data_IF_448826366382
#
_entry.id   IF_448826366382
#
_cell.length_a   1.000
_cell.length_b   1.000
_cell.length_c   1.000
_cell.angle_alpha   90.00
_cell.angle_beta   90.00
_cell.angle_gamma   90.00
#
_symmetry.space_group_name_H-M   'P 1'
#
loop_
_entity.id
_entity.type
_entity.pdbx_description
1 polymer ?
#
# COMPACT_ATOMS: atom_id res chain seq x y z
N UNK A 1 -6.28 -32.91 -28.72
CA UNK A 1 -5.53 -31.44 -28.96
C UNK A 1 -5.55 -30.93 -28.23
N UNK A 2 -4.35 -30.19 -27.51
CA UNK A 2 -2.92 -29.97 -28.61
C UNK A 2 -2.27 -29.47 -27.31
N UNK A 3 -0.89 -30.68 -27.16
CA UNK A 3 0.09 -29.74 -25.71
C UNK A 3 0.93 -29.06 -26.75
N UNK A 4 0.82 -28.00 -25.92
CA UNK A 4 2.14 -26.74 -26.55
C UNK A 4 1.30 -25.29 -25.75
N UNK A 5 1.07 -25.33 -24.84
CA UNK A 5 1.63 -24.06 -23.91
C UNK A 5 2.27 -24.09 -22.58
N UNK A 6 3.19 -24.82 -22.36
CA UNK A 6 4.26 -25.18 -21.13
C UNK A 6 5.61 -24.82 -21.17
N UNK A 7 6.30 -23.91 -21.90
CA UNK A 7 7.93 -23.65 -22.32
C UNK A 7 7.86 -22.39 -22.25
N UNK A 8 7.45 -21.38 -21.87
CA UNK A 8 7.49 -20.23 -21.64
C UNK A 8 7.69 -19.56 -20.56
N UNK A 9 7.49 -20.01 -19.38
CA UNK A 9 7.35 -19.62 -17.96
C UNK A 9 8.60 -19.49 -17.42
N UNK A 10 9.92 -20.48 -17.81
CA UNK A 10 11.71 -20.54 -17.26
C UNK A 10 12.27 -19.92 -17.58
N UNK A 11 12.02 -19.23 -18.77
CA UNK A 11 13.05 -18.50 -19.54
C UNK A 11 13.72 -17.12 -18.73
N UNK A 12 12.54 -16.26 -18.01
CA UNK A 12 12.68 -15.28 -16.76
C UNK A 12 13.59 -15.36 -16.17
N UNK A 13 14.20 -16.41 -15.40
CA UNK A 13 15.00 -16.26 -14.08
C UNK A 13 16.53 -17.07 -14.40
N UNK A 14 17.04 -17.03 -15.42
CA UNK A 14 18.36 -16.34 -15.46
C UNK A 14 19.24 -15.76 -15.60
N UNK A 15 20.18 -15.05 -14.75
CA UNK A 15 21.14 -13.88 -15.18
C UNK A 15 22.34 -14.77 -16.08
N UNK A 16 21.93 -13.84 -17.30
CA UNK A 16 23.25 -13.97 -18.22
C UNK A 16 24.29 -13.49 -17.42
N UNK A 17 25.17 -14.49 -17.26
CA UNK A 17 26.67 -14.18 -16.97
C UNK A 17 27.28 -14.87 -18.22
N UNK A 18 27.98 -13.61 -18.79
CA UNK A 18 28.67 -14.21 -20.21
C UNK A 18 30.26 -13.88 -19.69
N UNK A 19 31.19 -14.15 -19.31
CA UNK A 19 32.40 -13.71 -19.30
C UNK A 19 32.55 -13.44 -20.70
N UNK A 20 33.18 -11.95 -20.91
CA UNK A 20 33.75 -11.33 -22.18
C UNK A 20 35.46 -11.51 -21.86
N UNK A 21 35.96 -13.13 -22.98
CA UNK A 21 37.16 -12.97 -23.04
C UNK A 21 37.63 -12.39 -24.07
N UNK A 22 38.50 -11.27 -23.89
CA UNK A 22 39.19 -10.26 -24.69
C UNK A 22 40.17 -11.24 -25.12
N UNK A 23 40.22 -11.14 -26.71
CA UNK A 23 41.46 -12.34 -27.46
C UNK A 23 42.58 -10.65 -27.60
N UNK A 24 43.57 -11.86 -27.60
CA UNK A 24 44.83 -10.72 -27.94
C UNK A 24 45.61 -12.17 -28.57
N UNK A 25 45.74 -11.49 -30.18
CA UNK A 25 46.13 -12.33 -31.07
C UNK A 25 48.02 -12.00 -30.61
N UNK A 26 48.36 -13.71 -31.00
CA UNK A 26 50.07 -13.40 -31.62
C UNK A 26 50.73 -14.59 -31.73
N UNK A 27 50.83 -14.61 -32.53
CA UNK A 27 51.85 -15.93 -33.85
C UNK A 27 52.93 -16.46 -33.39
N UNK A 28 52.97 -18.11 -33.36
CA UNK A 28 54.24 -18.54 -34.26
C UNK A 28 53.77 -20.29 -33.55
N UNK A 29 53.80 -20.82 -34.70
CA UNK A 29 54.48 -21.77 -35.17
C UNK A 29 55.21 -23.06 -34.35
N UNK A 30 54.85 -24.12 -34.15
CA UNK A 30 55.40 -25.27 -34.25
C UNK A 30 55.09 -26.75 -33.48
N UNK A 31 54.88 -27.72 -34.44
CA UNK A 31 55.90 -28.97 -33.96
C UNK A 31 54.32 -30.39 -33.36
N UNK A 32 54.05 -30.76 -34.29
CA UNK A 32 53.41 -32.36 -33.89
C UNK A 32 55.03 -32.63 -33.15
N UNK A 33 54.36 -34.22 -32.51
CA UNK A 33 54.07 -35.50 -32.83
C UNK A 33 53.31 -35.62 -32.27
N UNK A 34 52.46 -37.26 -32.71
CA UNK A 34 51.44 -38.54 -32.37
C UNK A 34 52.37 -39.44 -31.56
N UNK A 35 51.47 -39.62 -30.10
CA UNK A 35 52.01 -40.75 -29.50
C UNK A 35 50.95 -42.02 -29.30
N UNK A 36 50.83 -43.04 -29.58
CA UNK A 36 49.86 -44.10 -29.71
C UNK A 36 49.23 -44.38 -28.23
N UNK A 37 48.41 -44.85 -28.12
CA UNK A 37 47.69 -45.46 -27.39
C UNK A 37 47.89 -46.88 -27.66
N UNK A 38 48.61 -47.90 -25.98
CA UNK A 38 49.14 -48.89 -26.53
C UNK A 38 48.79 -49.84 -24.52
N UNK A 39 47.57 -49.92 -24.52
CA UNK A 39 47.85 -50.97 -23.23
C UNK A 39 48.56 -50.91 -22.25
N UNK A 40 47.97 -51.56 -20.92
CA UNK A 40 48.18 -52.45 -20.38
C UNK A 40 47.58 -52.35 -19.11
N UNK A 41 47.40 -53.76 -19.27
CA UNK A 41 46.21 -54.94 -18.66
C UNK A 41 45.61 -54.37 -16.82
N UNK A 42 44.98 -54.70 -16.43
CA UNK A 42 44.17 -55.45 -15.40
C UNK A 42 45.38 -55.81 -13.72
N UNK A 43 44.92 -55.35 -12.53
CA UNK A 43 45.00 -55.71 -11.72
C UNK A 43 43.88 -54.82 -10.67
N UNK A 44 43.41 -56.05 -9.92
CA UNK A 44 42.08 -55.67 -8.82
C UNK A 44 42.91 -55.67 -7.49
N UNK A 45 42.91 -54.08 -7.57
CA UNK A 45 43.04 -53.37 -5.67
C UNK A 45 41.51 -53.16 -5.13
N UNK A 46 41.62 -54.26 -3.92
CA UNK A 46 40.65 -53.69 -3.17
C UNK A 46 41.17 -52.65 -2.04
N UNK A 47 40.36 -51.30 -2.33
CA UNK A 47 40.53 -50.58 -1.40
C UNK A 47 39.07 -49.86 -1.16
N UNK A 48 38.77 -50.11 -0.13
CA UNK A 48 37.49 -49.75 0.77
C UNK A 48 37.83 -48.29 0.61
N UNK A 49 37.86 -47.65 -0.15
CA UNK A 49 37.77 -45.76 0.10
C UNK A 49 36.34 -45.38 0.30
N UNK A 50 35.84 -44.86 1.39
CA UNK A 50 34.74 -44.30 2.03
C UNK A 50 34.71 -43.02 1.00
N UNK A 51 33.71 -43.06 -0.03
CA UNK A 51 33.86 -41.68 -0.71
C UNK A 51 33.02 -40.61 -0.02
N UNK A 52 33.27 -39.61 0.47
CA UNK A 52 32.70 -38.85 1.27
C UNK A 52 31.42 -38.32 0.51
N UNK A 53 30.24 -38.65 0.72
CA UNK A 53 28.97 -38.27 0.45
C UNK A 53 28.89 -36.79 0.22
N UNK A 54 29.21 -36.76 -0.94
CA UNK A 54 29.02 -35.81 -1.67
C UNK A 54 27.11 -35.28 -1.58
N UNK A 55 27.40 -34.45 -0.40
CA UNK A 55 25.54 -33.89 -0.37
C UNK A 55 24.88 -33.18 -1.73
N UNK A 56 24.12 -34.23 -1.79
CA UNK A 56 23.68 -33.36 -3.63
C UNK A 56 23.02 -32.26 -2.67
N UNK A 57 23.40 -30.94 -3.48
CA UNK A 57 22.60 -30.01 -3.03
C UNK A 57 21.24 -29.92 -2.99
N UNK A 58 20.60 -30.11 -2.25
CA UNK A 58 19.15 -30.19 -1.74
C UNK A 58 18.67 -28.57 -2.23
N UNK A 59 18.50 -29.12 -3.86
CA UNK A 59 17.54 -28.37 -4.43
C UNK A 59 16.01 -28.58 -3.84
N UNK A 60 15.79 -27.11 -3.05
CA UNK A 60 14.79 -26.99 -2.80
C UNK A 60 13.86 -26.11 -3.72
N UNK A 61 13.08 -26.95 -4.16
CA UNK A 61 11.86 -26.86 -5.09
C UNK A 61 11.35 -25.80 -4.39
N UNK A 62 11.46 -24.19 -5.43
CA UNK A 62 10.50 -23.06 -4.87
C UNK A 62 9.22 -23.65 -5.28
N UNK A 63 8.29 -23.11 -4.20
CA UNK A 63 7.07 -23.16 -4.60
C UNK A 63 6.50 -22.06 -5.52
N UNK A 64 5.41 -22.46 -6.31
CA UNK A 64 5.05 -21.96 -7.64
C UNK A 64 4.65 -20.61 -7.40
N UNK A 65 4.55 -19.33 -7.73
CA UNK A 65 4.43 -18.03 -7.80
C UNK A 65 2.74 -18.17 -8.81
N UNK A 66 2.34 -17.02 -8.36
CA UNK A 66 0.83 -16.64 -8.72
C UNK A 66 -0.30 -17.72 -8.55
N UNK A 67 -0.44 -18.65 -7.71
CA UNK A 67 -0.71 -20.23 -7.46
C UNK A 67 -0.59 -20.41 -6.23
N UNK A 68 -1.78 -21.56 -5.91
CA UNK A 68 -1.46 -22.68 -5.00
C UNK A 68 -2.05 -22.26 -3.29
N UNK A 69 -2.19 -22.74 -2.67
CA UNK A 69 -2.95 -22.69 -1.33
C UNK A 69 -1.92 -21.75 -0.68
N UNK A 70 -1.08 -21.93 -0.37
CA UNK A 70 -0.41 -21.08 0.25
C UNK A 70 -0.57 -19.19 0.12
N UNK A 71 -0.21 -19.26 -1.27
CA UNK A 71 -0.21 -18.09 -1.80
C UNK A 71 -1.91 -17.41 -1.95
N UNK A 72 -2.64 -18.04 -1.54
CA UNK A 72 -4.35 -17.09 -1.25
C UNK A 72 -4.44 -17.12 -0.05
N UNK A 73 -3.99 -18.00 0.53
CA UNK A 73 -3.87 -17.51 2.36
C UNK A 73 -2.73 -16.99 2.64
N UNK A 74 -1.96 -16.12 2.37
CA UNK A 74 -1.10 -15.29 2.87
C UNK A 74 -2.16 -14.22 2.09
N UNK A 75 -2.54 -14.10 0.92
CA UNK A 75 -3.12 -13.20 -0.05
C UNK A 75 -4.88 -12.66 0.84
N UNK A 76 -5.45 -13.85 1.89
CA UNK A 76 -6.48 -13.33 2.26
C UNK A 76 -6.32 -13.39 3.69
N UNK A 77 -5.05 -13.88 4.48
CA UNK A 77 -4.70 -12.89 5.59
C UNK A 77 -4.17 -11.24 5.78
N UNK A 78 -3.46 -11.28 4.50
CA UNK A 78 -2.97 -9.75 4.18
C UNK A 78 -4.60 -9.09 3.93
N UNK A 79 -5.42 -9.13 3.26
CA UNK A 79 -6.67 -8.42 3.13
C UNK A 79 -7.66 -8.57 4.61
N UNK A 80 -7.44 -9.45 5.49
CA UNK A 80 -7.98 -9.85 6.64
C UNK A 80 -7.19 -8.75 7.68
N UNK A 81 -6.06 -8.53 7.92
CA UNK A 81 -5.23 -7.50 8.52
C UNK A 81 -5.91 -6.10 8.11
N UNK A 82 -5.28 -5.56 6.80
CA UNK A 82 -5.54 -4.54 6.34
C UNK A 82 -6.65 -4.02 6.74
N UNK A 83 -7.67 -5.09 6.26
CA UNK A 83 -9.20 -4.94 6.83
C UNK A 83 -9.08 -4.40 7.95
N UNK A 84 -8.78 -4.92 8.92
CA UNK A 84 -9.41 -4.69 10.32
C UNK A 84 -7.97 -3.17 10.65
N UNK A 85 -6.95 -3.22 10.64
CA UNK A 85 -5.76 -2.79 11.16
C UNK A 85 -5.84 -1.20 10.37
N UNK A 86 -6.30 -1.05 8.77
CA UNK A 86 -6.84 0.11 8.38
C UNK A 86 -8.12 0.58 8.63
N UNK A 87 -8.98 -0.06 8.71
CA UNK A 87 -10.54 -0.18 8.94
C UNK A 87 -10.48 0.80 10.66
N UNK A 88 -9.94 0.56 11.40
CA UNK A 88 -9.84 0.96 12.56
C UNK A 88 -9.36 2.77 12.54
N UNK A 89 -8.41 3.26 12.11
CA UNK A 89 -7.88 4.49 11.73
C UNK A 89 -9.01 5.01 11.15
N UNK A 90 -9.16 4.61 10.07
CA UNK A 90 -10.24 4.75 9.23
C UNK A 90 -11.23 5.47 10.10
N UNK A 91 -12.02 4.53 10.89
CA UNK A 91 -13.09 5.42 11.29
C UNK A 91 -13.11 6.20 12.71
N UNK A 92 -11.86 6.91 12.94
CA UNK A 92 -11.59 7.65 13.91
C UNK A 92 -12.23 8.78 13.67
N UNK A 93 -12.96 9.28 13.05
CA UNK A 93 -13.83 10.82 12.84
C UNK A 93 -14.96 10.28 14.10
N UNK A 94 -15.27 9.18 13.79
CA UNK A 94 -16.21 8.49 14.97
C UNK A 94 -15.82 8.66 16.24
N UNK A 95 -14.83 8.00 16.54
CA UNK A 95 -14.34 8.19 17.89
C UNK A 95 -13.71 9.46 18.37
N UNK A 96 -13.91 10.62 17.83
CA UNK A 96 -13.41 11.91 17.70
C UNK A 96 -14.18 12.60 17.97
N UNK A 97 -15.38 12.59 16.82
CA UNK A 97 -16.84 13.22 17.93
C UNK A 97 -17.22 13.09 19.26
N UNK A 98 -17.03 11.32 19.53
CA UNK A 98 -17.56 11.06 20.49
C UNK A 98 -16.54 11.84 22.13
N UNK A 99 -15.19 11.34 22.04
CA UNK A 99 -14.45 11.94 22.90
C UNK A 99 -14.72 13.61 23.09
N UNK A 100 -14.98 14.60 21.76
CA UNK A 100 -15.13 15.80 21.78
C UNK A 100 -16.28 16.07 22.78
N UNK A 101 -17.37 15.30 22.56
CA UNK A 101 -18.51 14.75 24.34
C UNK A 101 -17.94 14.31 25.75
N UNK A 102 -16.96 13.99 25.60
CA UNK A 102 -16.76 13.74 26.86
C UNK A 102 -16.29 14.95 27.98
N UNK A 103 -17.13 15.12 28.76
CA UNK A 103 -16.58 16.45 29.47
C UNK A 103 -14.90 16.07 30.26
N UNK A 104 -14.64 15.06 30.40
CA UNK A 104 -12.88 14.68 30.84
C UNK A 104 -12.31 15.39 29.84
N UNK A 105 -12.23 15.13 28.79
CA UNK A 105 -11.30 15.92 27.21
C UNK A 105 -11.50 17.22 26.75
N UNK A 106 -12.68 17.48 27.49
CA UNK A 106 -12.86 18.95 26.89
C UNK A 106 -11.68 20.04 26.87
N UNK A 107 -10.79 19.87 28.06
CA UNK A 107 -9.79 21.07 28.39
C UNK A 107 -8.67 20.85 27.37
N UNK A 108 -8.72 19.74 26.85
CA UNK A 108 -7.87 19.29 25.77
C UNK A 108 -8.60 19.31 24.69
N UNK A 109 -9.69 18.83 24.54
CA UNK A 109 -10.30 18.87 23.18
C UNK A 109 -9.46 19.32 21.50
N UNK A 110 -9.00 20.63 21.30
CA UNK A 110 -7.99 20.95 20.29
C UNK A 110 -6.79 19.81 20.07
N UNK A 111 -6.56 18.83 21.09
CA UNK A 111 -5.63 17.54 21.03
C UNK A 111 -6.22 16.33 20.14
N UNK A 112 -7.47 16.46 20.56
CA UNK A 112 -8.06 14.78 20.11
C UNK A 112 -7.81 14.84 19.04
N UNK A 113 -7.46 15.65 17.56
CA UNK A 113 -7.07 15.13 16.30
C UNK A 113 -6.10 14.47 16.29
N UNK A 114 -5.30 14.85 17.27
CA UNK A 114 -3.49 14.33 16.86
C UNK A 114 -3.55 12.58 17.07
N UNK A 115 -4.71 11.91 18.16
CA UNK A 115 -4.95 11.24 18.12
C UNK A 115 -4.57 9.83 16.82
N UNK A 116 -5.68 10.41 15.76
CA UNK A 116 -5.74 9.88 14.18
C UNK A 116 -4.81 10.27 13.86
N UNK A 117 -4.14 11.37 13.85
CA UNK A 117 -3.09 11.88 13.04
C UNK A 117 -1.79 10.76 13.10
N UNK A 118 -1.54 10.58 14.23
CA UNK A 118 -0.25 9.83 14.97
C UNK A 118 -0.56 8.42 14.65
N UNK A 119 -1.92 8.02 14.63
CA UNK A 119 -2.92 6.26 14.19
C UNK A 119 -1.98 6.41 12.84
N UNK A 120 -1.94 7.05 11.99
CA UNK A 120 -2.14 6.85 9.99
C UNK A 120 -0.71 7.30 9.88
N UNK A 121 0.04 8.95 10.69
CA UNK A 121 1.15 8.94 10.69
C UNK A 121 2.35 8.15 10.59
N UNK A 122 2.21 7.39 11.66
CA UNK A 122 3.23 6.14 11.88
C UNK A 122 3.02 5.53 10.81
N UNK A 123 2.24 4.61 10.25
CA UNK A 123 1.80 4.13 9.11
C UNK A 123 2.27 4.68 7.61
N UNK A 124 2.23 5.86 7.63
CA UNK A 124 3.08 6.51 6.59
C UNK A 124 4.53 7.02 6.58
N UNK A 125 4.86 7.76 7.52
CA UNK A 125 6.27 8.01 7.84
C UNK A 125 7.18 7.24 8.14
N UNK A 126 6.63 5.73 8.81
CA UNK A 126 7.08 4.10 9.31
C UNK A 126 7.69 3.53 7.97
N UNK A 127 6.88 4.20 7.09
CA UNK A 127 6.72 2.98 6.20
C UNK A 127 8.07 2.94 4.81
N UNK A 128 8.85 3.65 5.07
CA UNK A 128 10.34 3.28 4.83
C UNK A 128 11.32 2.61 5.50
N UNK A 129 11.02 3.09 7.15
CA UNK A 129 11.78 2.13 7.92
C UNK A 129 11.83 0.79 8.32
N UNK A 130 10.37 0.99 8.22
CA UNK A 130 9.32 -0.51 8.63
C UNK A 130 9.86 -1.53 6.94
N UNK A 131 9.97 -1.30 5.90
CA UNK A 131 9.97 -1.65 5.35
C UNK A 131 12.08 -2.37 4.68
N UNK A 132 12.55 -0.94 5.26
CA UNK A 132 13.94 -1.52 4.89
C UNK A 132 14.36 -2.44 6.24
N UNK A 133 13.87 -2.57 7.60
CA UNK A 133 13.70 -3.43 8.50
C UNK A 133 13.43 -5.08 7.92
N UNK A 134 12.44 -4.81 7.20
CA UNK A 134 11.91 -6.35 6.47
C UNK A 134 12.54 -6.71 5.87
N UNK A 135 13.19 -6.27 4.83
CA UNK A 135 14.61 -6.27 3.72
C UNK A 135 15.69 -6.83 4.25
N UNK A 136 16.66 -5.82 5.52
CA UNK A 136 17.47 -6.11 6.03
C UNK A 136 17.80 -7.61 6.72
N UNK A 137 16.63 -7.46 7.65
CA UNK A 137 16.67 -8.70 8.56
C UNK A 137 15.33 -9.70 7.70
N UNK A 138 15.47 -10.27 6.86
CA UNK A 138 14.18 -10.95 6.32
C UNK A 138 13.93 -12.40 7.13
N UNK A 139 14.83 -13.19 8.09
CA UNK A 139 14.63 -14.15 8.76
C UNK A 139 13.54 -13.84 10.00
N UNK A 140 13.37 -12.13 10.22
CA UNK A 140 12.70 -11.24 11.39
C UNK A 140 11.40 -10.89 11.13
N UNK A 141 10.68 -11.15 9.95
CA UNK A 141 9.70 -10.45 9.14
C UNK A 141 8.63 -11.20 9.95
N UNK A 142 8.57 -12.35 10.22
CA UNK A 142 7.63 -12.32 11.12
C UNK A 142 7.34 -12.36 12.47
N UNK A 143 8.07 -12.33 13.32
CA UNK A 143 8.70 -11.99 14.63
C UNK A 143 8.22 -10.56 14.69
N UNK A 144 8.65 -9.40 13.38
CA UNK A 144 8.12 -7.89 13.39
C UNK A 144 6.51 -7.96 13.17
N UNK A 145 5.98 -8.85 12.27
CA UNK A 145 4.33 -9.31 12.79
C UNK A 145 3.86 -9.31 14.08
N UNK A 146 4.40 -10.11 14.37
CA UNK A 146 4.10 -10.49 16.03
C UNK A 146 4.30 -10.11 16.58
N UNK A 147 5.11 -8.50 16.94
CA UNK A 147 5.38 -7.35 17.50
C UNK A 147 4.61 -6.56 17.15
N UNK A 148 4.74 -5.80 16.33
CA UNK A 148 3.70 -5.32 15.42
C UNK A 148 2.02 -5.08 16.29
N UNK A 149 1.55 -6.97 16.25
CA UNK A 149 0.47 -7.44 16.13
C UNK A 149 0.35 -7.28 17.74
N UNK A 150 1.25 -7.51 18.78
CA UNK A 150 1.20 -7.20 19.97
C UNK A 150 0.86 -5.61 20.47
N UNK A 151 1.55 -5.07 19.86
CA UNK A 151 2.05 -3.53 20.03
C UNK A 151 0.41 -2.47 19.91
N UNK A 152 0.19 -3.31 18.63
CA UNK A 152 -1.54 -2.76 18.21
C UNK A 152 -2.80 -2.84 18.97
N UNK A 153 -2.68 -3.96 19.61
CA UNK A 153 -3.73 -4.74 20.59
C UNK A 153 -3.58 -4.33 22.08
N UNK A 154 -2.60 -3.91 22.50
CA UNK A 154 -1.96 -3.52 23.24
C UNK A 154 -2.41 -2.01 24.17
N UNK A 155 -2.09 -1.52 22.71
CA UNK A 155 -2.36 0.09 22.42
C UNK A 155 -3.67 0.40 22.49
N UNK A 156 -4.80 -0.61 21.80
CA UNK A 156 -6.17 -0.40 21.96
C UNK A 156 -6.75 -0.47 23.49
N UNK A 157 -6.06 -1.32 23.79
CA UNK A 157 -6.48 -2.24 25.17
C UNK A 157 -6.23 -1.19 26.18
N UNK A 158 -4.76 -0.47 26.40
CA UNK A 158 -4.30 0.15 27.11
C UNK A 158 -5.10 1.44 27.21
N UNK A 159 -4.85 2.21 26.08
CA UNK A 159 -6.68 3.76 25.65
C UNK A 159 -7.64 3.23 26.62
N UNK A 160 -8.43 2.04 26.46
CA UNK A 160 -9.30 1.67 27.33
C UNK A 160 -9.14 2.32 28.56
N UNK A 161 -8.59 2.48 29.27
CA UNK A 161 -8.02 2.54 30.74
C UNK A 161 -7.38 3.71 30.89
N UNK A 162 -7.34 4.65 29.90
CA UNK A 162 -6.87 5.95 29.96
C UNK A 162 -8.05 7.31 29.99
N UNK A 163 -8.09 8.21 30.63
CA UNK A 163 -8.87 9.18 31.18
C UNK A 163 -8.56 10.40 30.84
N UNK A 164 -7.51 10.64 30.17
CA UNK A 164 -7.21 11.52 29.16
C UNK A 164 -6.68 11.92 28.09
N UNK A 165 -6.43 13.23 27.21
CA UNK A 165 -6.02 12.81 26.02
C UNK A 165 -4.60 12.39 25.58
N UNK A 166 -3.50 12.52 26.42
CA UNK A 166 -2.41 12.33 26.35
C UNK A 166 -2.32 10.91 26.25
N UNK A 167 -3.18 10.62 27.51
CA UNK A 167 -3.00 8.94 27.60
C UNK A 167 -3.29 8.28 26.06
N UNK A 168 -5.06 8.78 25.41
CA UNK A 168 -5.13 8.34 24.19
C UNK A 168 -3.89 8.70 23.00
N UNK A 169 -3.39 9.84 22.97
CA UNK A 169 -1.99 10.30 21.85
C UNK A 169 -1.39 9.01 22.06
N UNK A 170 -0.68 8.75 23.58
CA UNK A 170 -0.03 7.86 23.30
C UNK A 170 -0.31 6.09 23.04
N UNK A 171 -1.27 6.19 23.38
CA UNK A 171 -1.96 4.42 23.21
C UNK A 171 -2.52 4.42 21.85
N UNK A 172 -3.58 4.79 21.81
CA UNK A 172 -4.40 4.66 20.87
C UNK A 172 -3.89 5.70 19.14
N UNK A 173 -3.06 6.21 19.10
CA UNK A 173 -2.27 6.97 18.72
C UNK A 173 -0.81 6.14 18.16
N UNK A 174 0.04 6.75 19.15
CA UNK A 174 1.26 6.72 18.72
C UNK A 174 2.04 5.10 18.59
N UNK A 175 1.30 4.01 20.05
CA UNK A 175 1.41 2.50 20.31
C UNK A 175 0.63 1.94 19.24
N UNK A 176 -0.30 2.20 18.60
CA UNK A 176 -1.31 1.33 18.09
C UNK A 176 -0.77 1.58 16.57
N UNK A 177 0.02 3.15 15.92
CA UNK A 177 0.35 3.08 14.91
C UNK A 177 1.69 2.82 14.43
N UNK A 178 2.51 2.57 15.38
CA UNK A 178 3.89 1.98 15.83
C UNK A 178 3.55 0.45 15.39
N UNK A 179 2.61 -0.40 16.10
CA UNK A 179 2.39 -1.55 15.92
C UNK A 179 2.09 -1.72 14.60
N UNK A 180 1.27 -0.77 13.95
CA UNK A 180 0.29 -1.03 12.69
C UNK A 180 1.36 -1.20 11.46
N UNK A 181 2.62 -0.21 11.49
CA UNK A 181 3.54 -0.02 10.28
C UNK A 181 4.34 -1.08 10.53
N UNK A 182 4.74 -1.84 11.45
CA UNK A 182 5.42 -2.81 12.05
C UNK A 182 4.84 -4.37 11.37
N UNK A 183 3.18 -3.83 10.88
CA UNK A 183 2.67 -5.36 10.44
C UNK A 183 2.60 -5.11 9.13
N UNK A 184 2.33 -4.11 8.09
CA UNK A 184 2.15 -3.99 7.05
C UNK A 184 2.81 -4.22 6.44
N UNK A 185 4.35 -3.85 7.07
CA UNK A 185 5.52 -3.73 5.51
C UNK A 185 5.73 -5.16 5.41
N UNK A 186 6.09 -5.55 7.04
CA UNK A 186 6.11 -7.46 6.04
C UNK A 186 5.63 -8.39 5.47
N UNK A 187 3.97 -8.03 5.46
CA UNK A 187 2.79 -8.74 4.99
C UNK A 187 3.13 -8.04 3.42
N UNK A 188 3.13 -6.78 3.18
CA UNK A 188 3.68 -6.45 1.59
C UNK A 188 4.78 -7.09 1.09
N UNK A 189 5.31 -7.21 2.01
CA UNK A 189 6.55 -8.02 1.36
C UNK A 189 6.80 -9.46 1.09
N UNK A 190 5.98 -9.78 1.97
CA UNK A 190 5.30 -11.34 1.58
C UNK A 190 4.40 -11.51 0.32
N UNK A 191 3.19 -10.53 0.43
CA UNK A 191 2.55 -10.66 -1.00
C UNK A 191 3.50 -10.70 -2.07
N UNK A 192 4.22 -9.65 -1.99
CA UNK A 192 5.54 -9.14 -3.32
C UNK A 192 5.75 -10.51 -3.66
N UNK A 193 6.31 -11.43 -2.67
CA UNK A 193 7.48 -12.46 -3.14
C UNK A 193 6.23 -13.72 -3.71
N UNK A 194 5.14 -13.92 -3.38
CA UNK A 194 4.19 -14.68 -3.82
C UNK A 194 3.50 -14.39 -4.82
N UNK A 195 3.13 -13.03 -5.55
CA UNK A 195 2.49 -12.40 -6.49
C UNK A 195 3.66 -11.22 -7.19
N UNK A 196 3.50 -12.33 -8.67
CA UNK A 196 4.92 -11.88 -9.49
C UNK A 196 4.35 -11.24 -10.89
N UNK A 197 3.17 -12.07 -11.29
CA UNK A 197 2.70 -12.02 -12.54
C UNK A 197 1.29 -11.22 -12.56
N UNK A 198 0.51 -11.58 -11.45
CA UNK A 198 -0.44 -10.84 -11.28
C UNK A 198 -0.39 -9.82 -9.85
N UNK A 199 0.56 -9.19 -9.54
CA UNK A 199 0.82 -8.08 -8.62
C UNK A 199 -0.22 -7.29 -8.34
N UNK A 200 -0.62 -6.49 -9.36
CA UNK A 200 -1.39 -5.66 -9.44
C UNK A 200 -2.74 -5.89 -8.61
N UNK A 201 -3.36 -7.20 -9.20
CA UNK A 201 -4.38 -7.94 -8.72
C UNK A 201 -4.50 -8.01 -7.02
N UNK A 202 -3.43 -8.48 -6.93
CA UNK A 202 -3.01 -8.42 -5.26
C UNK A 202 -2.96 -7.54 -4.67
N UNK A 203 -2.35 -6.91 -4.95
CA UNK A 203 -2.75 -5.55 -3.94
C UNK A 203 -3.51 -4.92 -4.16
N UNK A 204 -3.99 -4.69 -5.20
CA UNK A 204 -5.82 -4.31 -5.41
C UNK A 204 -6.99 -4.79 -4.89
N UNK A 205 -7.00 -5.91 -4.03
CA UNK A 205 -7.54 -6.93 -3.44
C UNK A 205 -7.17 -6.20 -2.16
N UNK A 206 -6.19 -6.29 -1.45
CA UNK A 206 -5.72 -5.60 -0.45
C UNK A 206 -6.14 -4.20 0.35
N UNK A 207 -5.67 -3.41 -0.90
CA UNK A 207 -6.21 -2.22 -0.98
C UNK A 207 -7.89 -1.98 -0.91
N UNK A 208 -8.57 -2.90 -1.49
CA UNK A 208 -10.08 -3.10 -1.03
C UNK A 208 -10.43 -3.14 -0.10
N UNK A 209 -9.55 -3.83 0.70
CA UNK A 209 -10.29 -4.39 2.33
C UNK A 209 -10.55 -2.72 2.89
N UNK A 210 -9.34 -2.03 3.29
CA UNK A 210 -9.85 -0.38 3.83
C UNK A 210 -11.20 0.01 3.11
N UNK A 211 -11.49 0.12 1.90
CA UNK A 211 -12.87 0.29 1.65
C UNK A 211 -14.38 -0.67 1.94
N UNK A 212 -14.04 -1.56 1.88
CA UNK A 212 -15.08 -2.77 2.76
C UNK A 212 -15.07 -2.43 4.07
N UNK A 213 -14.22 -2.26 5.11
CA UNK A 213 -14.10 -1.87 6.52
C UNK A 213 -14.68 -0.50 6.45
N UNK A 214 -14.37 0.44 5.55
CA UNK A 214 -14.69 2.07 6.02
C UNK A 214 -16.14 2.24 5.60
N UNK A 215 -16.87 1.47 4.50
CA UNK A 215 -18.24 0.94 4.26
C UNK A 215 -19.21 0.59 5.53
N UNK A 216 -18.83 -0.23 6.51
CA UNK A 216 -19.44 -0.61 7.81
C UNK A 216 -19.30 -0.26 9.21
N UNK A 217 -17.94 -0.10 9.24
CA UNK A 217 -17.18 -0.49 9.85
C UNK A 217 -17.82 0.85 11.12
N UNK A 218 -17.59 2.32 10.71
CA UNK A 218 -17.91 3.42 11.59
C UNK A 218 -18.97 3.09 11.93
N UNK A 219 -20.33 2.46 11.34
CA UNK A 219 -21.76 2.03 11.96
C UNK A 219 -21.73 1.60 13.24
N UNK A 220 -20.58 0.46 13.29
CA UNK A 220 -20.87 -0.31 14.14
C UNK A 220 -19.84 0.51 15.54
N UNK A 221 -19.04 1.27 15.02
CA UNK A 221 -18.17 1.86 16.32
C UNK A 221 -19.24 2.93 17.14
N UNK A 222 -19.63 3.93 15.93
CA UNK A 222 -20.61 4.63 16.29
C UNK A 222 -22.13 3.94 17.36
N UNK A 223 -22.62 2.75 17.12
CA UNK A 223 -23.14 2.52 17.94
C UNK A 223 -23.15 1.69 19.05
N UNK A 224 -21.68 1.23 19.00
CA UNK A 224 -21.10 0.74 20.52
C UNK A 224 -20.58 2.10 21.12
N UNK A 225 -20.23 2.98 21.02
CA UNK A 225 -19.69 4.17 21.58
C UNK A 225 -21.44 5.11 22.08
N UNK A 226 -21.98 5.23 21.46
CA UNK A 226 -23.40 5.51 22.32
C UNK A 226 -23.80 4.33 22.97
N UNK A 227 -23.98 3.11 23.09
CA UNK A 227 -24.41 2.38 23.83
C UNK A 227 -23.68 1.80 24.95
N UNK A 228 -22.43 1.74 24.95
CA UNK A 228 -21.56 1.18 25.71
C UNK A 228 -20.45 2.00 26.23
N UNK A 229 -20.11 3.26 25.83
CA UNK A 229 -18.79 4.19 25.73
C UNK A 229 -17.79 3.74 25.03
N UNK A 230 -16.64 4.67 25.28
CA UNK A 230 -15.25 4.58 24.25
C UNK A 230 -14.23 3.61 25.26
N UNK A 231 -14.78 3.31 26.17
CA UNK A 231 -13.52 2.19 27.06
C UNK A 231 -14.39 0.91 26.98
N UNK A 232 -15.60 0.36 26.75
CA UNK A 232 -15.81 -1.06 26.33
C UNK A 232 -15.57 -0.79 25.28
N UNK A 233 -16.31 0.09 24.16
CA UNK A 233 -15.68 0.17 22.41
C UNK A 233 -14.28 -0.26 22.48
N UNK A 234 -13.55 0.03 23.00
CA UNK A 234 -12.17 -0.11 22.54
C UNK A 234 -11.78 -1.32 23.00
N UNK A 235 -12.52 -2.19 24.47
CA UNK A 235 -11.61 -2.93 24.44
C UNK A 235 -12.75 -4.46 23.66
N UNK A 236 -13.79 -3.83 23.22
CA UNK A 236 -14.38 -4.58 22.05
C UNK A 236 -13.66 -4.81 20.49
N UNK A 237 -12.76 -3.58 20.74
CA UNK A 237 -12.03 -3.72 19.14
C UNK A 237 -10.74 -4.36 19.71
N UNK A 238 -10.06 -3.76 20.57
CA UNK A 238 -8.91 -4.44 20.98
C UNK A 238 -9.20 -6.82 20.46
N UNK A 239 -10.04 -6.95 21.34
CA UNK A 239 -10.40 -8.25 21.37
C UNK A 239 -11.15 -8.91 20.36
N UNK A 240 -11.76 -8.08 19.54
CA UNK A 240 -12.22 -8.25 18.05
C UNK A 240 -11.52 -8.41 17.29
N UNK A 241 -10.04 -7.70 17.03
CA UNK A 241 -9.20 -7.57 16.42
C UNK A 241 -8.16 -8.75 16.75
N UNK A 242 -8.04 -8.99 17.89
CA UNK A 242 -7.35 -10.33 18.06
C UNK A 242 -7.85 -11.28 17.88
N UNK A 243 -8.59 -12.14 18.32
CA UNK A 243 -9.62 -13.22 18.18
C UNK A 243 -9.09 -13.15 16.35
N UNK A 244 -9.96 -12.20 15.50
CA UNK A 244 -9.88 -12.36 13.99
C UNK A 244 -8.67 -12.33 13.32
N UNK A 245 -7.62 -12.22 14.05
CA UNK A 245 -6.27 -11.91 13.47
C UNK A 245 -5.22 -13.25 13.89
N UNK A 246 -5.36 -13.20 15.52
CA UNK A 246 -4.45 -14.44 15.48
C UNK A 246 -4.53 -15.89 14.91
N UNK A 247 -5.89 -15.70 14.39
CA UNK A 247 -5.27 -17.25 13.66
C UNK A 247 -5.11 -17.62 12.31
N UNK A 248 -4.82 -16.08 11.66
CA UNK A 248 -4.38 -15.44 10.51
C UNK A 248 -2.72 -15.53 10.75
N UNK A 249 -2.18 -15.24 11.65
CA UNK A 249 -0.69 -14.94 11.92
C UNK A 249 -0.05 -15.71 11.27
N UNK A 250 -0.27 -17.39 11.70
CA UNK A 250 0.20 -18.87 10.74
C UNK A 250 0.42 -18.62 9.84
N UNK A 251 -0.51 -18.08 8.72
CA UNK A 251 -0.53 -18.18 7.42
C UNK A 251 0.57 -17.11 6.74
N UNK A 252 0.76 -16.62 7.56
CA UNK A 252 2.31 -15.59 6.63
C UNK A 252 3.95 -16.39 6.82
N UNK A 253 3.76 -16.51 5.35
CA UNK A 253 4.94 -17.88 5.17
C UNK A 253 5.81 -17.08 4.24
N UNK A 254 6.86 -16.69 4.31
CA UNK A 254 7.83 -16.19 3.41
C UNK A 254 8.06 -17.49 2.40
N UNK A 255 7.90 -17.28 0.79
CA UNK A 255 8.23 -18.03 -0.23
C UNK A 255 9.58 -18.48 -0.46
N UNK A 256 10.65 -17.03 -0.43
CA UNK A 256 11.68 -17.31 -0.54
C UNK A 256 12.57 -18.24 0.73
N UNK A 257 13.62 -18.81 0.45
CA UNK A 257 14.45 -19.14 1.31
C UNK A 257 14.93 -17.92 2.02
N UNK A 258 15.57 -18.07 3.52
CA UNK A 258 16.21 -16.77 3.90
C UNK A 258 17.42 -16.57 3.29
N UNK A 259 18.33 -17.38 2.77
CA UNK A 259 19.41 -17.54 1.67
C UNK A 259 19.13 -16.39 0.93
N UNK A 260 18.15 -16.61 -0.24
CA UNK A 260 17.41 -16.22 -1.07
C UNK A 260 17.11 -14.83 -0.94
N UNK A 261 16.43 -14.80 0.62
CA UNK A 261 16.11 -13.21 0.67
C UNK A 261 17.37 -12.50 0.69
N UNK A 262 17.96 -13.08 1.93
CA UNK A 262 19.54 -12.05 2.05
C UNK A 262 20.25 -11.70 0.65
N UNK A 263 20.12 -12.50 -0.32
CA UNK A 263 20.50 -11.83 -1.69
C UNK A 263 19.62 -10.41 -2.18
N UNK A 264 17.82 -10.44 -2.02
CA UNK A 264 17.34 -9.84 -2.57
C UNK A 264 17.47 -8.29 -1.35
N UNK A 265 17.91 -8.43 -0.20
CA UNK A 265 17.97 -7.65 0.58
C UNK A 265 18.79 -6.40 0.69
N UNK A 266 19.43 -6.42 -0.74
CA UNK A 266 20.70 -5.22 -1.21
C UNK A 266 19.68 -4.19 -1.94
N UNK A 267 19.40 -3.57 -1.61
CA UNK A 267 18.24 -2.46 -2.04
C UNK A 267 19.60 -1.74 -3.46
N UNK A 268 19.19 -2.30 -4.56
CA UNK A 268 19.76 -0.84 -5.52
C UNK A 268 19.28 0.10 -5.65
N UNK A 269 19.85 1.30 -5.00
CA UNK A 269 19.30 2.50 -4.83
C UNK A 269 19.29 3.33 -6.36
N UNK A 270 20.15 2.82 -7.21
CA UNK A 270 20.11 3.14 -8.58
C UNK A 270 18.87 3.56 -9.26
N UNK A 271 17.41 3.29 -9.27
CA UNK A 271 16.25 3.72 -9.46
C UNK A 271 16.43 5.44 -8.90
N UNK A 272 16.89 5.69 -7.85
CA UNK A 272 16.32 6.95 -7.54
C UNK A 272 17.08 8.37 -8.93
N UNK A 273 18.28 7.18 -9.38
CA UNK A 273 18.39 8.01 -10.66
C UNK A 273 17.63 7.84 -11.78
N UNK A 274 16.64 6.92 -12.12
CA UNK A 274 15.27 6.96 -12.93
C UNK A 274 14.71 8.61 -12.92
N UNK A 275 14.63 8.77 -14.13
CA UNK A 275 13.64 10.64 -13.88
C UNK A 275 12.31 9.94 -13.76
N UNK A 276 12.27 9.17 -14.14
CA UNK A 276 10.90 8.01 -13.91
C UNK A 276 9.95 7.91 -12.84
N UNK A 277 10.88 7.81 -11.46
CA UNK A 277 10.82 7.20 -10.18
C UNK A 277 10.82 9.11 -9.44
N UNK A 278 11.28 10.05 -10.08
CA UNK A 278 10.39 11.08 -9.64
C UNK A 278 9.25 11.95 -10.36
N UNK A 279 8.92 11.83 -11.62
CA UNK A 279 7.98 12.06 -12.04
C UNK A 279 6.42 10.68 -11.32
N UNK A 280 6.61 9.81 -11.11
CA UNK A 280 5.97 9.22 -10.43
C UNK A 280 5.53 9.81 -8.83
N UNK A 281 6.84 9.75 -8.26
CA UNK A 281 7.20 10.23 -6.81
C UNK A 281 6.09 11.83 -6.60
N UNK A 282 6.42 12.57 -7.49
CA UNK A 282 5.66 14.18 -7.80
C UNK A 282 4.42 13.63 -7.79
N UNK A 283 3.98 13.10 -9.14
CA UNK A 283 2.33 13.10 -8.92
C UNK A 283 1.83 12.22 -7.70
N UNK A 284 2.21 11.43 -7.56
CA UNK A 284 1.83 10.84 -5.62
C UNK A 284 1.38 12.15 -4.71
N UNK A 285 2.88 12.81 -4.62
CA UNK A 285 3.04 14.26 -3.32
C UNK A 285 2.07 14.58 -4.11
N UNK A 286 1.55 15.09 -5.03
CA UNK A 286 0.73 16.07 -5.67
C UNK A 286 -0.39 15.70 -5.40
N UNK A 287 -1.09 14.57 -5.97
CA UNK A 287 -2.12 14.11 -5.49
C UNK A 287 -2.33 13.76 -4.17
N UNK A 288 -1.68 13.49 -3.14
CA UNK A 288 -2.17 13.17 -1.82
C UNK A 288 -2.20 14.30 -1.36
N UNK A 289 -1.89 15.75 -1.68
CA UNK A 289 -2.09 17.21 -0.81
C UNK A 289 -3.97 16.85 -1.04
N UNK A 290 -4.30 17.27 -2.07
CA UNK A 290 -5.85 17.29 -2.01
C UNK A 290 -6.62 15.62 -1.69
N UNK A 291 -6.10 14.42 -2.30
CA UNK A 291 -6.70 13.55 -2.19
C UNK A 291 -7.80 12.97 -0.44
N UNK A 292 -7.36 13.77 0.48
CA UNK A 292 -8.52 13.17 1.58
C UNK A 292 -9.24 13.89 2.14
N UNK A 293 -9.22 14.97 1.50
CA UNK A 293 -10.51 16.04 1.60
C UNK A 293 -11.55 15.73 1.23
N UNK A 294 -11.91 15.26 0.44
CA UNK A 294 -13.21 14.51 0.08
C UNK A 294 -13.80 13.54 1.07
N UNK A 295 -13.03 12.81 1.65
CA UNK A 295 -13.44 11.78 2.94
C UNK A 295 -13.39 12.46 4.19
N UNK A 296 -12.86 13.58 4.32
CA UNK A 296 -13.25 14.14 6.07
C UNK A 296 -14.15 15.25 5.69
N UNK A 297 -14.34 15.82 4.59
CA UNK A 297 -15.56 17.06 4.95
C UNK A 297 -16.60 16.80 4.02
N UNK A 298 -16.43 15.87 2.92
CA UNK A 298 -18.30 15.53 2.21
C UNK A 298 -19.09 15.50 3.12
N UNK A 299 -19.36 14.87 4.29
CA UNK A 299 -20.53 14.41 5.37
C UNK A 299 -20.91 16.17 5.52
N UNK A 300 -19.69 17.05 5.92
CA UNK A 300 -19.74 18.54 6.74
C UNK A 300 -20.13 19.10 5.60
N UNK A 301 -19.95 18.83 4.07
CA UNK A 301 -20.05 19.55 3.01
C UNK A 301 -21.46 19.77 2.84
N UNK A 302 -22.30 18.13 3.05
CA UNK A 302 -23.52 17.85 3.08
C UNK A 302 -25.02 18.42 3.37
N UNK A 303 -24.27 18.74 5.03
CA UNK A 303 -24.97 19.23 6.01
C UNK A 303 -25.45 20.73 5.47
N UNK A 304 -24.90 21.83 4.58
CA UNK A 304 -25.11 23.13 3.90
C UNK A 304 -25.86 23.02 3.36
N UNK A 305 -26.45 22.46 2.61
CA UNK A 305 -27.69 21.75 2.20
C UNK A 305 -28.99 21.06 2.46
N UNK A 306 -28.56 20.81 4.09
CA UNK A 306 -30.13 20.72 4.91
C UNK A 306 -30.25 19.07 4.58
N UNK A 307 -29.11 18.45 4.19
CA UNK A 307 -28.86 16.95 3.78
C UNK A 307 -28.61 16.37 5.57
N UNK A 308 -29.10 15.59 5.50
CA UNK A 308 -29.41 14.39 6.98
C UNK A 308 -27.74 13.98 7.28
N UNK A 309 -27.52 14.47 8.45
CA UNK A 309 -26.03 13.39 8.94
C UNK A 309 -25.88 12.14 8.18
N UNK A 310 -27.36 11.11 8.63
CA UNK A 310 -27.56 9.80 8.08
C UNK A 310 -27.03 9.75 6.53
N UNK A 311 -27.62 11.04 5.67
CA UNK A 311 -27.35 10.66 4.18
C UNK A 311 -25.87 11.27 3.86
N UNK A 312 -25.10 12.40 4.87
CA UNK A 312 -24.15 12.29 4.82
C UNK A 312 -22.92 11.46 4.90
N UNK A 313 -23.18 10.41 6.18
CA UNK A 313 -22.44 9.33 6.23
C UNK A 313 -22.77 8.67 5.36
N UNK A 314 -23.84 7.89 4.53
CA UNK A 314 -24.01 7.33 3.58
C UNK A 314 -23.41 7.47 2.14
N UNK A 315 -23.07 8.89 1.92
CA UNK A 315 -21.95 9.12 0.38
C UNK A 315 -21.31 8.73 1.10
N UNK A 316 -20.61 8.67 2.18
CA UNK A 316 -18.93 8.03 2.53
C UNK A 316 -19.09 6.19 2.36
N UNK A 317 -20.29 6.04 2.70
CA UNK A 317 -20.07 4.70 2.26
C UNK A 317 -20.53 4.12 0.76
N UNK A 318 -20.89 5.36 0.26
CA UNK A 318 -20.80 5.38 -1.14
C UNK A 318 -19.57 5.40 -1.98
N UNK A 319 -18.61 6.12 -1.02
CA UNK A 319 -17.64 6.48 -1.82
C UNK A 319 -16.56 5.00 -1.43
N UNK A 320 -17.04 4.81 -0.58
CA UNK A 320 -16.07 3.27 -0.26
C UNK A 320 -16.24 2.49 -0.54
N UNK A 321 -17.75 1.90 -0.81
CA UNK A 321 -18.25 1.12 -2.22
C UNK A 321 -17.37 1.09 -3.52
N UNK A 322 -17.56 2.51 -4.17
CA UNK A 322 -16.80 2.39 -5.32
C UNK A 322 -15.13 2.46 -5.08
N UNK A 323 -14.71 2.86 -3.69
CA UNK A 323 -13.31 2.71 -3.84
C UNK A 323 -12.76 1.02 -3.68
N UNK A 324 -13.40 0.35 -3.42
CA UNK A 324 -13.15 -0.92 -3.19
C UNK A 324 -13.18 -1.79 -5.11
N UNK A 325 -14.34 -1.00 -5.36
CA UNK A 325 -14.59 -1.77 -7.09
C UNK A 325 -13.62 -0.73 -7.37
N UNK A 326 -12.97 0.15 -7.44
CA UNK A 326 -11.59 1.36 -8.34
C UNK A 326 -10.59 0.52 -7.85
N UNK A 327 -9.94 0.37 -6.71
CA UNK A 327 -8.78 -0.77 -6.24
C UNK A 327 -8.61 -1.96 -6.69
N UNK A 328 -9.77 -2.91 -7.02
CA UNK A 328 -9.90 -3.97 -7.61
C UNK A 328 -9.54 -3.98 -8.78
N UNK A 329 -10.58 -3.07 -9.61
CA UNK A 329 -10.33 -3.14 -10.90
C UNK A 329 -9.19 -2.36 -11.66
N UNK A 330 -8.79 -1.29 -11.12
CA UNK A 330 -7.31 -0.80 -11.66
C UNK A 330 -6.29 -1.71 -11.01
N UNK A 331 -5.97 -2.37 -9.84
CA UNK A 331 -5.59 -3.15 -9.75
C UNK A 331 -5.14 -4.83 -10.73
N UNK A 332 -5.99 -5.17 -11.36
CA UNK A 332 -6.24 -6.08 -12.16
C UNK A 332 -5.81 -5.44 -13.96
N UNK A 333 -6.15 -4.14 -13.96
CA UNK A 333 -5.67 -3.68 -15.12
C UNK A 333 -4.24 -3.59 -15.32
N UNK A 334 -3.54 -2.96 -14.33
CA UNK A 334 -2.33 -2.88 -14.16
C UNK A 334 -1.31 -4.37 -14.26
N UNK A 335 -2.17 -5.34 -14.71
CA UNK A 335 -1.29 -6.36 -14.76
C UNK A 335 -1.59 -6.65 -16.20
N UNK A 336 -2.58 -5.85 -17.34
CA UNK A 336 -2.63 -5.88 -18.33
C UNK A 336 -1.61 -5.40 -19.21
N UNK A 337 -1.82 -5.44 -20.51
CA UNK A 337 -0.80 -4.82 -21.03
C UNK A 337 -0.95 -3.15 -21.41
N UNK A 338 -1.88 -2.86 -20.45
CA UNK A 338 -2.16 -1.39 -20.70
C UNK A 338 -0.95 -0.45 -19.84
N UNK A 339 -0.75 1.11 -20.52
CA UNK A 339 0.75 1.69 -20.16
C UNK A 339 0.07 1.94 -18.73
N UNK A 340 1.04 1.99 -17.13
CA UNK A 340 0.73 2.68 -16.40
C UNK A 340 0.29 3.87 -16.27
N UNK A 341 1.36 4.66 -17.24
CA UNK A 341 0.83 6.13 -17.19
C UNK A 341 -0.95 6.30 -18.14
N UNK A 342 -1.08 5.70 -18.51
CA UNK A 342 -3.12 5.95 -18.83
C UNK A 342 -3.61 5.59 -18.14
N UNK A 343 -2.99 4.38 -17.19
CA UNK A 343 -4.35 4.30 -15.75
C UNK A 343 -3.44 5.54 -14.77
N UNK A 344 -2.79 5.78 -14.39
CA UNK A 344 -2.58 6.91 -13.75
C UNK A 344 -3.29 8.46 -13.87
N UNK A 345 -2.82 8.19 -15.37
CA UNK A 345 -3.45 9.73 -16.13
C UNK A 345 -5.42 9.61 -16.09
N UNK A 346 -5.84 8.69 -16.19
CA UNK A 346 -6.84 8.31 -16.49
C UNK A 346 -7.85 8.42 -14.72
N UNK A 347 -7.26 7.71 -14.06
CA UNK A 347 -7.71 8.19 -12.48
C UNK A 347 -7.77 9.47 -12.30
N UNK A 348 -6.79 10.00 -12.17
CA UNK A 348 -6.63 11.32 -11.71
C UNK A 348 -7.12 12.41 -12.73
N UNK A 349 -7.65 12.34 -13.69
CA UNK A 349 -8.20 13.01 -14.73
C UNK A 349 -9.56 13.25 -14.29
N UNK A 350 -10.44 11.94 -14.18
CA UNK A 350 -11.54 11.75 -13.61
C UNK A 350 -11.66 12.27 -11.92
N UNK A 351 -10.76 11.92 -11.35
CA UNK A 351 -11.03 12.40 -9.65
C UNK A 351 -10.92 14.23 -10.04
N UNK A 352 -10.25 14.76 -10.78
CA UNK A 352 -10.04 16.38 -10.96
C UNK A 352 -11.26 16.41 -11.52
N UNK A 353 -11.84 16.08 -12.60
CA UNK A 353 -13.30 16.57 -13.39
C UNK A 353 -14.35 16.25 -12.29
N UNK A 354 -13.90 15.18 -11.74
CA UNK A 354 -15.59 14.79 -10.13
C UNK A 354 -15.26 16.19 -9.23
N UNK A 355 -14.61 16.43 -8.99
CA UNK A 355 -13.76 17.41 -7.91
C UNK A 355 -14.64 18.66 -8.41
N UNK A 356 -14.15 19.18 -9.68
CA UNK A 356 -14.59 20.69 -10.01
C UNK A 356 -16.15 20.52 -10.47
N UNK A 357 -16.69 19.64 -11.14
CA UNK A 357 -17.78 19.31 -11.49
C UNK A 357 -18.83 18.78 -9.86
N UNK A 358 -18.51 17.84 -10.42
CA UNK A 358 -19.85 17.05 -9.07
C UNK A 358 -19.88 17.69 -7.88
N UNK A 359 -18.80 17.71 -7.33
CA UNK A 359 -18.31 18.00 -5.78
C UNK A 359 -18.63 19.80 -6.00
N UNK A 360 -18.34 20.22 -6.59
CA UNK A 360 -18.14 21.90 -6.60
C UNK A 360 -19.03 22.60 -7.11
N UNK A 361 -20.03 22.08 -7.53
CA UNK A 361 -21.82 22.23 -8.11
C UNK A 361 -22.73 21.77 -7.84
N UNK A 362 -22.26 21.10 -6.84
CA UNK A 362 -23.74 19.90 -5.99
C UNK A 362 -23.99 20.59 -4.84
N UNK A 363 -25.60 20.81 -4.97
CA UNK A 363 -26.57 21.45 -4.37
C UNK A 363 -27.45 20.32 -4.15
N UNK A 364 -27.30 18.75 -4.16
CA UNK A 364 -28.60 18.10 -4.50
C UNK A 364 -27.76 16.51 -3.49
N UNK A 365 -28.17 15.66 -2.98
CA UNK A 365 -28.16 14.63 -2.93
C UNK A 365 -27.53 13.81 -3.81
N UNK A 366 -28.53 13.58 -4.68
CA UNK A 366 -27.76 13.37 -6.25
C UNK A 366 -26.75 12.98 -6.32
N UNK A 367 -26.43 14.44 -6.66
CA UNK A 367 -25.26 15.21 -6.94
C UNK A 367 -23.69 14.62 -6.49
N UNK A 368 -23.87 14.88 -5.18
CA UNK A 368 -22.98 14.08 -3.98
C UNK A 368 -22.86 13.04 -4.14
N UNK A 369 -24.26 12.04 -4.50
CA UNK A 369 -23.82 10.61 -4.70
C UNK A 369 -22.93 10.11 -6.06
N UNK A 370 -23.27 10.73 -6.72
CA UNK A 370 -22.45 10.46 -8.34
C UNK A 370 -20.71 11.13 -8.08
N UNK A 371 -20.76 12.32 -7.63
CA UNK A 371 -19.48 12.58 -6.77
C UNK A 371 -18.50 11.58 -6.33
N UNK A 372 -19.45 10.59 -5.19
CA UNK A 372 -18.90 9.44 -4.38
C UNK A 372 -18.36 8.62 -4.94
N UNK A 373 -19.26 8.32 -6.10
CA UNK A 373 -19.19 7.07 -6.94
C UNK A 373 -17.78 7.05 -7.48
N UNK A 374 -17.76 8.43 -8.58
CA UNK A 374 -16.62 8.65 -9.49
C UNK A 374 -15.44 8.92 -8.71
N UNK A 375 -15.33 9.73 -7.80
CA UNK A 375 -13.88 10.00 -7.13
C UNK A 375 -14.04 8.67 -6.35
N UNK A 376 -14.60 7.83 -5.50
CA UNK A 376 -13.81 6.75 -4.84
C UNK A 376 -13.65 5.65 -5.73
N UNK A 377 -14.06 5.27 -7.50
CA UNK A 377 -13.48 4.38 -8.05
C UNK A 377 -12.20 5.07 -8.71
N UNK A 378 -12.02 6.28 -8.62
CA UNK A 378 -10.85 6.66 -9.94
C UNK A 378 -9.15 6.88 -8.41
N UNK A 379 -9.73 8.04 -7.93
CA UNK A 379 -8.74 8.76 -6.86
C UNK A 379 -8.34 7.71 -5.85
N UNK A 380 -9.02 6.79 -5.54
CA UNK A 380 -8.89 5.22 -4.41
C UNK A 380 -8.05 4.60 -5.51
N UNK A 381 -8.55 4.45 -6.86
CA UNK A 381 -7.51 3.60 -8.30
C UNK A 381 -6.30 3.82 -7.62
N UNK A 382 -6.05 5.27 -8.27
CA UNK A 382 -4.94 5.50 -8.77
C UNK A 382 -3.71 5.00 -7.21
N UNK A 383 -4.55 4.68 -5.94
CA UNK A 383 -3.56 4.35 -4.66
C UNK A 383 -2.73 3.06 -5.03
N UNK A 384 -3.87 2.18 -6.16
CA UNK A 384 -3.36 0.96 -6.24
C UNK A 384 -2.02 0.95 -7.19
N UNK A 385 -2.14 2.12 -8.03
CA UNK A 385 -1.17 2.04 -9.43
C UNK A 385 0.39 2.52 -8.38
N UNK A 386 0.67 2.50 -7.16
CA UNK A 386 2.10 2.46 -6.70
C UNK A 386 2.56 1.62 -6.79
N UNK A 387 2.32 0.28 -7.04
CA UNK A 387 3.08 -1.29 -7.18
C UNK A 387 3.44 -1.00 -8.71
N UNK A 388 2.47 -1.03 -9.64
CA UNK A 388 2.30 -0.66 -10.81
C UNK A 388 3.74 0.55 -11.28
N UNK A 389 3.63 1.67 -10.94
CA UNK A 389 4.58 2.23 -10.74
C UNK A 389 5.96 1.83 -10.19
N UNK A 390 5.95 1.18 -9.41
CA UNK A 390 7.49 0.49 -8.51
C UNK A 390 7.85 -0.28 -10.07
N UNK A 391 7.16 -1.09 -10.18
CA UNK A 391 7.58 -1.70 -11.73
C UNK A 391 7.73 -1.69 -12.97
N UNK A 392 7.37 -0.52 -13.15
CA UNK A 392 7.83 0.60 -14.30
C UNK A 392 8.79 1.38 -14.28
N UNK A 393 9.65 1.15 -12.63
CA UNK A 393 10.61 1.60 -12.57
C UNK A 393 11.93 0.79 -12.59
N UNK A 394 11.23 -0.67 -11.94
CA UNK A 394 12.44 -1.63 -11.81
C UNK A 394 11.99 -2.47 -12.25
N UNK A 395 12.49 -3.81 -12.68
CA UNK A 395 11.95 -5.11 -12.44
C UNK A 395 12.58 -6.22 -11.39
N UNK A 396 13.19 -5.29 -10.52
CA UNK A 396 14.19 -6.06 -9.51
C UNK A 396 12.51 -5.73 -8.41
N UNK A 397 12.39 -6.90 -7.30
CA UNK A 397 11.58 -6.94 -6.39
C UNK A 397 11.72 -6.54 -5.43
N UNK A 398 13.01 -6.34 -5.35
CA UNK A 398 13.71 -5.10 -3.50
C UNK A 398 12.99 -4.26 -4.32
N UNK A 399 13.28 -3.46 -5.28
CA UNK A 399 13.40 -2.06 -5.86
C UNK A 399 11.91 -1.60 -5.62
N UNK A 400 10.81 -2.53 -6.50
CA UNK A 400 9.69 -2.34 -6.16
C UNK A 400 9.16 -2.17 -5.09
N UNK A 401 9.59 -3.14 -4.10
CA UNK A 401 9.32 -2.51 -3.18
C UNK A 401 9.55 -1.51 -2.13
N UNK A 402 10.71 -1.57 -2.43
CA UNK A 402 11.56 0.01 -1.49
C UNK A 402 10.30 1.35 -2.25
N UNK A 403 10.46 1.20 -3.69
CA UNK A 403 9.64 2.21 -4.48
C UNK A 403 8.28 2.62 -3.66
N UNK A 404 7.57 1.31 -3.02
CA UNK A 404 6.27 1.32 -2.76
C UNK A 404 6.04 2.27 -1.63
N UNK A 405 7.10 1.71 -0.13
CA UNK A 405 7.56 1.92 0.52
C UNK A 405 7.15 3.86 0.63
N UNK A 406 8.87 4.20 -0.57
CA UNK A 406 8.62 5.83 -0.54
C UNK A 406 7.52 6.44 -1.10
N UNK A 407 6.65 5.95 -1.89
CA UNK A 407 5.39 6.43 -2.57
C UNK A 407 4.31 6.38 -1.74
N UNK A 408 4.32 5.40 -0.74
CA UNK A 408 3.51 6.01 0.82
C UNK A 408 3.74 6.47 1.71
N UNK A 409 4.95 7.05 1.67
CA UNK A 409 5.23 8.03 2.79
C UNK A 409 4.79 9.13 2.19
N UNK A 410 5.22 9.27 0.91
CA UNK A 410 4.76 10.40 -0.34
C UNK A 410 3.33 10.90 -0.30
N UNK A 411 2.66 10.06 -0.12
CA UNK A 411 1.37 10.30 -0.06
C UNK A 411 0.89 10.31 1.37
N UNK A 412 1.41 10.13 2.15
CA UNK A 412 1.45 10.56 4.10
C UNK A 412 1.75 11.78 4.36
N UNK A 413 2.90 12.85 3.67
CA UNK A 413 2.94 14.20 3.82
C UNK A 413 1.50 14.85 3.56
N UNK A 414 0.75 14.13 2.35
CA UNK A 414 -0.08 15.03 2.06
C UNK A 414 -1.65 14.53 3.20
N UNK A 415 -1.60 13.50 3.44
CA UNK A 415 -2.45 13.27 4.64
C UNK A 415 -2.27 13.68 5.97
N UNK A 416 -1.07 14.13 6.35
CA UNK A 416 -0.82 15.27 7.18
C UNK A 416 -1.14 16.39 7.40
N UNK A 417 -1.69 17.09 5.58
CA UNK A 417 -1.39 18.40 5.36
C UNK A 417 -2.62 18.58 5.77
N UNK A 418 -3.79 17.45 5.43
CA UNK A 418 -4.60 18.11 5.31
C UNK A 418 -5.39 18.63 6.70
N UNK A 419 -4.73 18.58 7.99
CA UNK A 419 -5.38 19.17 9.03
C UNK A 419 -4.93 20.74 9.38
N UNK A 420 -3.97 21.02 9.18
CA UNK A 420 -3.15 22.31 9.00
C UNK A 420 -4.12 23.03 7.50
N UNK A 421 -3.53 22.57 6.56
CA UNK A 421 -4.41 22.96 5.02
C UNK A 421 -5.85 23.25 5.33
N UNK A 422 -6.83 22.43 6.07
CA UNK A 422 -8.19 22.49 6.17
C UNK A 422 -8.38 23.93 7.11
N UNK A 423 -7.90 24.31 7.90
CA UNK A 423 -7.95 25.21 9.36
C UNK A 423 -8.05 26.53 8.15
N UNK A 424 -6.46 26.73 7.54
CA UNK A 424 -6.01 27.88 6.56
C UNK A 424 -7.45 28.26 5.51
N UNK A 425 -8.08 26.85 4.78
CA UNK A 425 -8.80 27.03 3.84
C UNK A 425 -10.19 27.13 4.26
N UNK A 426 -10.43 27.26 5.67
CA UNK A 426 -11.88 27.44 5.87
C UNK A 426 -12.03 28.53 6.50
N UNK A 427 -11.04 29.45 6.77
CA UNK A 427 -10.49 30.69 7.39
C UNK A 427 -12.26 31.82 6.49
N UNK A 428 -12.58 31.99 7.58
CA UNK A 428 -13.22 33.30 6.94
C UNK A 428 -12.70 34.31 5.71
N UNK A 429 -13.37 34.17 4.85
CA UNK A 429 -12.92 34.74 3.34
C UNK A 429 -14.04 35.59 2.75
N UNK A 430 -13.79 36.67 2.04
CA UNK A 430 -14.80 37.59 1.15
C UNK A 430 -15.32 36.32 0.04
N UNK A 431 -16.59 36.05 -0.21
CA UNK A 431 -16.88 35.11 -1.26
C UNK A 431 -16.67 36.09 -2.78
N UNK A 432 -15.64 35.55 -2.79
CA UNK A 432 -15.31 35.92 -4.84
C UNK A 432 -16.81 35.09 -5.74
N UNK A 433 -17.36 33.98 -5.29
CA UNK A 433 -18.38 33.56 -6.05
C UNK A 433 -19.74 32.93 -4.87
N UNK A 434 -20.87 33.64 -5.30
CA UNK A 434 -21.93 33.24 -4.18
C UNK A 434 -22.30 32.10 -4.59
N UNK A 435 -21.81 30.76 -5.29
CA UNK A 435 -22.44 29.81 -5.57
C UNK A 435 -21.69 28.57 -5.71
N UNK A 436 -20.66 28.63 -5.86
CA UNK A 436 -19.43 27.61 -6.36
C UNK A 436 -19.32 27.31 -4.68
N UNK A 437 -19.24 25.53 -4.57
CA UNK A 437 -19.08 24.72 -3.11
C UNK A 437 -19.29 25.25 -1.78
N UNK A 438 -20.45 25.80 -1.88
CA UNK A 438 -20.92 26.26 -0.61
C UNK A 438 -20.14 27.54 -0.39
N UNK A 439 -19.62 28.26 -1.02
CA UNK A 439 -18.64 29.34 -0.59
C UNK A 439 -17.32 28.72 0.32
N UNK A 440 -18.15 28.09 1.80
CA UNK A 440 -17.04 27.44 2.62
C UNK A 440 -15.93 26.41 2.12
N UNK A 441 -16.58 25.25 1.09
CA UNK A 441 -15.58 24.57 1.40
C UNK A 441 -15.07 24.92 -0.35
N UNK A 442 -15.38 25.79 -1.23
CA UNK A 442 -14.85 26.61 -2.04
C UNK A 442 -13.17 25.97 -2.36
N UNK A 443 -12.23 26.52 -1.35
CA UNK A 443 -10.53 26.58 -1.63
C UNK A 443 -10.16 24.84 -1.67
N UNK A 444 -11.10 24.33 -0.58
CA UNK A 444 -10.79 22.55 -0.63
C UNK A 444 -11.40 21.90 -1.92
N UNK A 445 -12.61 21.90 -2.66
CA UNK A 445 -12.70 21.46 -3.81
C UNK A 445 -11.70 21.73 -4.79
N UNK A 446 -11.35 23.35 -5.31
CA UNK A 446 -10.63 23.37 -5.82
C UNK A 446 -9.09 23.21 -5.43
N UNK A 447 -8.64 22.90 -4.59
CA UNK A 447 -7.07 22.35 -4.23
C UNK A 447 -7.27 20.59 -4.13
N UNK A 448 -8.61 19.75 -4.27
CA UNK A 448 -8.51 18.91 -4.47
C UNK A 448 -8.50 18.33 -6.50
N UNK A 449 -9.19 19.39 -7.20
CA UNK A 449 -9.25 19.03 -8.33
C UNK A 449 -7.82 19.20 -8.88
N UNK A 450 -7.54 20.82 -8.53
CA UNK A 450 -6.21 21.09 -8.85
C UNK A 450 -4.91 19.97 -8.60
N UNK A 451 -5.23 19.51 -7.42
CA UNK A 451 -3.95 18.65 -7.25
C UNK A 451 -4.29 17.64 -8.18
N UNK A 452 -5.37 17.37 -8.39
CA UNK A 452 -5.53 15.83 -9.03
C UNK A 452 -5.03 15.92 -10.62
N UNK A 453 -5.65 17.27 -10.91
CA UNK A 453 -4.87 17.55 -12.00
C UNK A 453 -3.66 17.74 -12.56
N UNK A 454 -2.96 18.12 -11.85
CA UNK A 454 -1.17 18.26 -11.67
C UNK A 454 -0.77 16.96 -11.61
N UNK A 455 -1.43 16.33 -11.05
CA UNK A 455 -0.75 14.74 -11.10
C UNK A 455 -1.00 14.34 -12.47
N UNK A 456 -2.29 14.12 -12.72
CA UNK A 456 -2.46 13.69 -14.60
C UNK A 456 -1.51 14.86 -15.36
N UNK A 457 -1.26 15.74 -15.31
CA UNK A 457 -0.29 16.53 -15.87
C UNK A 457 1.08 16.20 -16.35
N UNK A 458 1.48 15.87 -15.20
CA UNK A 458 2.72 15.71 -14.66
C UNK A 458 3.54 14.52 -15.31
N UNK A 459 2.56 13.25 -15.32
CA UNK A 459 2.58 12.33 -16.33
C UNK A 459 2.55 11.79 -17.70
N UNK A 460 1.22 13.01 -18.02
CA UNK A 460 1.19 12.58 -18.84
C UNK A 460 2.01 13.94 -20.06
N UNK A 461 2.82 15.02 -19.75
CA UNK A 461 3.69 15.62 -20.53
C UNK A 461 5.07 14.89 -20.18
N UNK A 462 5.29 14.10 -19.33
CA UNK A 462 6.76 12.69 -19.20
C UNK A 462 5.96 12.08 -20.75
N UNK A 463 5.12 11.38 -20.73
CA UNK A 463 5.08 10.65 -21.94
C UNK A 463 4.50 10.84 -23.20
N UNK A 464 3.63 11.81 -23.18
CA UNK A 464 3.88 13.04 -24.53
C UNK A 464 5.16 13.54 -24.76
N UNK A 465 5.99 14.36 -24.25
CA UNK A 465 7.61 14.64 -24.69
C UNK A 465 8.43 13.16 -25.45
N UNK A 466 8.56 11.73 -24.34
CA UNK A 466 8.56 10.62 -25.38
C UNK A 466 8.01 10.36 -26.56
N UNK A 467 7.28 10.43 -26.76
CA UNK A 467 6.22 10.35 -28.35
C UNK A 467 6.59 11.39 -28.82
N UNK A 468 6.95 12.52 -28.64
CA UNK A 468 7.32 13.81 -29.85
C UNK A 468 8.80 13.11 -29.76
N UNK A 469 9.68 12.85 -29.30
CA UNK A 469 10.88 12.79 -29.56
C UNK A 469 11.48 10.68 -29.72
N UNK A 470 10.18 10.25 -30.39
CA UNK A 470 10.80 9.16 -31.49
C UNK A 470 10.11 9.25 -32.73
#
# INVERSE_FOLDING_TARGET
MSATETTTAVEYLQPRYSPRITGRDDAAERGQPDIELSQLSSQPHNDHETTPNRAEPITQELKPVDRGRDAWCTLLGAFAFDALFWGFPGCYGVFQRYYSSVPAFQPDSPRIPVVGVLSTGFYYFGSPFSAMLATKFPRYQRQQIYLGWVLSITGLLSASFTSSVNGLIATQGALYGLGFVLISMPIVSMVNEWWVARKGMAFGLISASSGATGAVLPFIIDALLRRYGYKITLRACAVAMAVLTAPLLPLFKARLPASDQANLARINWDFLKKPLFWIYGSAVLVQGIGFFFPVVFLPSYASLFDISSTKGALLVSLMSIAQVLGQFAFGYLSDKSLPVSLLITTCCAFAATASFTFWGLAKSLPLLAIFSCIYGFFAFGFGTMRVAMGRAVSDDPSTVFATYAIFVFLMGVGNILVGPLSAELMAPREAVREQYAGNKYEPMVILTGVTSFFAALIVLAWHGGKVLLK
#
